data_IF_947273026886
#
_entry.id   IF_947273026886
#
_cell.length_a   1.000
_cell.length_b   1.000
_cell.length_c   1.000
_cell.angle_alpha   90.00
_cell.angle_beta   90.00
_cell.angle_gamma   90.00
#
_symmetry.space_group_name_H-M   'P 1'
#
loop_
_entity.id
_entity.type
_entity.pdbx_description
1 polymer ?
#
# COMPACT_ATOMS: atom_id res chain seq x y z
N UNK A 1 21.88 -3.30 47.95
CA UNK A 1 22.35 -4.56 47.60
C UNK A 1 21.09 -5.38 47.16
N UNK A 2 21.13 -5.51 45.76
CA UNK A 2 19.62 -6.65 45.34
C UNK A 2 19.85 -7.70 45.75
N UNK A 3 18.92 -8.99 46.08
CA UNK A 3 19.14 -10.00 46.23
C UNK A 3 18.01 -10.46 44.98
N UNK A 4 19.10 -11.47 44.47
CA UNK A 4 18.10 -12.88 43.64
C UNK A 4 16.88 -13.95 43.83
N UNK A 5 16.06 -12.87 42.97
CA UNK A 5 14.72 -14.30 43.28
C UNK A 5 15.02 -14.84 42.22
N UNK A 6 15.15 -16.37 41.77
CA UNK A 6 14.82 -17.29 41.14
C UNK A 6 13.54 -17.67 40.72
N UNK A 7 12.97 -17.54 39.35
CA UNK A 7 11.89 -17.87 39.11
C UNK A 7 11.60 -19.28 38.79
N UNK A 8 10.90 -20.41 38.80
CA UNK A 8 10.45 -21.99 38.95
C UNK A 8 10.30 -22.35 37.59
N UNK A 9 10.98 -23.00 37.00
CA UNK A 9 11.16 -23.78 35.71
C UNK A 9 9.66 -24.80 35.53
N UNK A 10 8.83 -24.49 35.01
CA UNK A 10 7.81 -24.91 34.04
C UNK A 10 7.52 -26.60 34.32
N UNK A 11 7.27 -27.37 34.65
CA UNK A 11 7.30 -28.97 34.81
C UNK A 11 6.25 -29.11 33.45
N UNK A 12 6.67 -29.87 32.14
CA UNK A 12 5.21 -29.80 31.42
C UNK A 12 4.76 -31.77 31.72
N UNK A 13 3.70 -31.70 31.81
CA UNK A 13 2.95 -33.25 32.26
C UNK A 13 3.20 -33.71 30.74
N UNK A 14 3.65 -34.94 30.39
CA UNK A 14 3.19 -35.45 29.37
C UNK A 14 2.13 -36.22 29.49
N UNK A 15 1.41 -36.40 28.72
CA UNK A 15 0.39 -37.27 28.16
C UNK A 15 0.83 -38.63 27.22
N UNK A 16 0.50 -39.57 27.43
CA UNK A 16 0.85 -40.43 26.50
C UNK A 16 -0.04 -41.16 25.64
N UNK A 17 0.25 -41.11 24.32
CA UNK A 17 -1.11 -40.90 23.59
C UNK A 17 -1.22 -40.29 21.96
N UNK A 18 0.30 -40.03 21.76
CA UNK A 18 1.09 -39.53 20.32
C UNK A 18 1.91 -40.67 19.68
N UNK A 19 1.94 -41.45 18.95
CA UNK A 19 2.74 -42.26 18.00
C UNK A 19 3.64 -41.40 17.50
N UNK A 20 4.71 -41.22 17.07
CA UNK A 20 5.58 -40.68 16.62
C UNK A 20 5.69 -41.21 14.91
N UNK A 21 4.78 -40.47 14.49
CA UNK A 21 5.00 -40.87 12.89
C UNK A 21 6.11 -40.25 11.79
N UNK A 22 7.19 -40.86 11.72
CA UNK A 22 7.95 -40.06 10.69
C UNK A 22 7.44 -39.39 9.70
N UNK A 23 8.30 -37.83 9.56
CA UNK A 23 7.98 -37.03 8.87
C UNK A 23 7.85 -37.73 7.03
N UNK A 24 7.45 -38.29 6.69
CA UNK A 24 7.48 -38.30 5.08
C UNK A 24 6.53 -37.21 4.50
N UNK A 25 7.84 -36.09 4.42
CA UNK A 25 7.41 -34.94 3.52
C UNK A 25 8.55 -34.62 3.32
N UNK A 26 9.25 -35.23 2.59
CA UNK A 26 9.58 -34.10 1.13
C UNK A 26 8.84 -33.55 0.67
N UNK A 27 8.72 -32.14 0.98
CA UNK A 27 7.66 -30.83 0.46
C UNK A 27 8.95 -30.71 -0.76
N UNK A 28 8.43 -30.77 -1.99
CA UNK A 28 9.05 -30.49 -3.40
C UNK A 28 9.88 -28.87 -3.40
N UNK A 29 11.34 -28.93 -2.99
CA UNK A 29 11.49 -27.87 -3.10
C UNK A 29 11.13 -27.60 -4.66
N UNK A 30 10.43 -26.50 -4.94
CA UNK A 30 10.28 -25.83 -6.06
C UNK A 30 11.50 -25.26 -6.09
N UNK A 31 12.36 -25.51 -7.42
CA UNK A 31 13.36 -24.91 -8.21
C UNK A 31 12.87 -24.02 -9.06
N UNK A 32 12.68 -23.00 -8.94
CA UNK A 32 12.06 -21.83 -9.23
C UNK A 32 11.86 -20.57 -8.16
N UNK A 33 12.50 -19.48 -8.61
CA UNK A 33 12.06 -18.40 -7.45
C UNK A 33 10.54 -18.29 -7.68
N UNK A 34 9.52 -19.03 -6.25
CA UNK A 34 8.73 -18.25 -5.84
C UNK A 34 7.95 -16.96 -6.64
N UNK A 35 6.72 -16.61 -7.59
CA UNK A 35 6.56 -15.22 -7.93
C UNK A 35 6.35 -14.47 -7.06
N UNK A 36 6.14 -13.24 -7.04
CA UNK A 36 6.40 -12.21 -6.30
C UNK A 36 4.54 -12.19 -6.34
N UNK A 37 4.38 -11.82 -5.08
CA UNK A 37 2.52 -11.68 -4.65
C UNK A 37 2.44 -10.64 -4.22
N UNK A 38 1.70 -9.59 -4.18
CA UNK A 38 1.60 -8.27 -3.59
C UNK A 38 -0.32 -7.97 -3.67
N UNK A 39 -0.81 -7.37 -2.12
CA UNK A 39 -1.87 -7.17 -2.23
C UNK A 39 -2.11 -6.11 -2.68
N UNK A 40 -3.22 -5.11 -2.85
CA UNK A 40 -3.69 -4.12 -3.28
C UNK A 40 -3.63 -3.47 -2.27
N UNK A 41 -3.82 -2.44 -1.58
CA UNK A 41 -3.44 -1.80 -0.58
C UNK A 41 -4.42 -0.37 -0.44
N UNK A 42 -5.25 0.01 0.76
CA UNK A 42 -5.94 1.39 0.26
C UNK A 42 -5.33 2.09 1.71
N UNK A 43 -4.91 3.46 1.75
CA UNK A 43 -4.50 4.13 2.62
C UNK A 43 -5.18 4.92 3.46
N UNK A 44 -6.63 4.31 3.26
CA UNK A 44 -7.93 6.11 2.89
C UNK A 44 -8.69 5.79 4.30
N UNK A 45 -8.79 5.25 5.24
CA UNK A 45 -9.78 5.02 6.21
C UNK A 45 -9.36 5.50 7.29
N UNK A 46 -10.76 6.28 8.03
CA UNK A 46 -9.99 7.19 9.51
C UNK A 46 -11.28 6.91 10.24
N UNK A 47 -11.13 7.08 11.51
CA UNK A 47 -11.67 6.35 12.45
C UNK A 47 -11.07 6.57 14.44
N UNK A 48 -12.19 6.96 14.89
CA UNK A 48 -12.09 6.91 16.43
C UNK A 48 -11.37 5.70 16.87
N UNK A 49 -10.18 6.16 18.04
CA UNK A 49 -9.70 7.52 18.63
C UNK A 49 -9.09 7.72 17.63
N UNK A 50 -8.21 7.02 16.77
CA UNK A 50 -6.58 7.41 16.19
C UNK A 50 -7.31 8.63 15.36
N UNK A 51 -7.95 8.58 14.89
CA UNK A 51 -8.70 10.31 14.53
C UNK A 51 -9.03 10.77 15.17
N UNK A 52 -9.53 12.00 15.41
CA UNK A 52 -10.76 12.32 16.05
C UNK A 52 -12.34 12.60 15.01
N UNK A 53 -12.64 11.77 13.94
CA UNK A 53 -13.73 11.91 13.18
C UNK A 53 -13.52 10.66 12.23
N UNK A 54 -15.04 10.43 11.59
CA UNK A 54 -15.01 9.34 10.98
C UNK A 54 -14.65 9.79 9.43
N UNK A 55 -14.36 8.86 8.43
CA UNK A 55 -13.35 9.20 7.32
C UNK A 55 -14.63 9.35 6.50
N UNK A 56 -14.13 10.06 4.98
CA UNK A 56 -15.22 9.69 4.03
C UNK A 56 -15.40 8.38 3.78
N UNK A 57 -14.46 7.61 3.99
CA UNK A 57 -14.99 6.19 3.36
C UNK A 57 -15.33 5.18 4.27
N UNK A 58 -15.69 5.12 5.11
CA UNK A 58 -16.75 4.58 5.71
C UNK A 58 -18.08 5.31 6.19
N UNK A 59 -17.73 6.54 5.80
CA UNK A 59 -19.69 7.37 5.53
C UNK A 59 -19.80 7.70 4.56
N UNK A 60 -19.62 7.36 3.21
CA UNK A 60 -19.65 7.81 1.74
C UNK A 60 -21.22 8.78 2.02
N UNK A 61 -20.83 9.75 2.74
CA UNK A 61 -21.90 10.96 3.07
C UNK A 61 -23.58 10.50 3.44
N UNK A 62 -23.68 8.78 3.69
CA UNK A 62 -24.86 8.56 4.25
C UNK A 62 -25.00 7.89 5.38
N UNK A 63 -23.68 7.42 5.86
CA UNK A 63 -23.25 6.18 6.87
C UNK A 63 -22.93 6.96 8.14
N UNK A 64 -23.48 6.77 9.17
CA UNK A 64 -22.94 7.09 10.39
C UNK A 64 -22.51 6.30 11.75
N UNK A 65 -20.97 5.97 11.27
CA UNK A 65 -20.29 5.04 12.09
C UNK A 65 -20.54 4.82 13.82
N UNK A 66 -21.17 5.87 14.27
CA UNK A 66 -21.73 6.17 15.73
C UNK A 66 -23.10 5.43 16.38
N UNK A 67 -23.60 5.18 15.11
CA UNK A 67 -25.18 4.45 15.35
C UNK A 67 -24.16 2.63 15.17
N UNK A 68 -25.33 2.11 15.83
CA UNK A 68 -24.99 0.52 15.85
C UNK A 68 -26.82 -0.06 15.22
N UNK A 69 -26.48 -0.77 14.57
CA UNK A 69 -27.55 -2.08 14.03
C UNK A 69 -27.49 -3.36 14.06
N UNK A 70 -28.01 -3.87 15.04
CA UNK A 70 -27.69 -5.20 15.46
C UNK A 70 -26.61 -5.33 15.72
N UNK A 71 -25.92 -4.47 16.47
CA UNK A 71 -24.60 -4.72 17.19
C UNK A 71 -23.33 -4.68 16.22
N UNK A 72 -23.43 -3.92 15.22
CA UNK A 72 -22.86 -4.05 13.94
C UNK A 72 -22.71 -1.60 13.62
N UNK A 73 -21.70 -1.24 13.95
CA UNK A 73 -21.28 0.24 13.01
C UNK A 73 -22.14 -0.04 11.72
N UNK A 74 -22.62 1.03 11.27
CA UNK A 74 -23.32 1.81 10.11
C UNK A 74 -22.27 2.19 9.69
N UNK A 75 -21.85 1.38 8.46
CA UNK A 75 -20.87 2.27 7.58
C UNK A 75 -20.96 1.53 6.33
N UNK A 76 -19.94 2.50 5.12
CA UNK A 76 -20.79 2.18 4.19
C UNK A 76 -19.28 1.18 3.34
N UNK A 77 -19.96 -0.09 3.98
CA UNK A 77 -19.33 -1.22 3.57
C UNK A 77 -20.83 -2.42 3.86
N UNK A 78 -20.52 -3.08 2.60
CA UNK A 78 -21.55 -4.68 3.02
C UNK A 78 -21.08 -5.52 4.04
N UNK A 79 -19.64 -5.48 4.11
CA UNK A 79 -18.74 -6.45 4.85
C UNK A 79 -18.33 -5.54 6.15
N UNK A 80 -18.11 -6.24 7.22
CA UNK A 80 -17.59 -5.62 8.33
C UNK A 80 -16.23 -6.26 8.71
N UNK A 81 -15.07 -5.25 8.95
CA UNK A 81 -13.88 -5.48 9.20
C UNK A 81 -14.48 -6.89 10.74
N UNK A 82 -13.02 -7.28 11.04
CA UNK A 82 -12.98 -8.09 12.20
C UNK A 82 -12.83 -7.87 13.02
N UNK A 83 -12.03 -6.68 13.10
CA UNK A 83 -11.15 -5.79 14.00
C UNK A 83 -11.99 -4.69 14.19
N UNK A 84 -13.55 -4.54 13.41
CA UNK A 84 -13.72 -3.69 13.58
C UNK A 84 -13.29 -2.17 12.46
N UNK A 85 -14.40 -1.42 11.78
CA UNK A 85 -13.54 0.33 11.41
C UNK A 85 -12.41 0.57 12.12
N UNK A 86 -11.64 0.97 11.21
CA UNK A 86 -10.26 1.13 11.32
C UNK A 86 -9.58 2.84 11.14
N UNK A 87 -8.34 3.02 11.43
CA UNK A 87 -7.75 4.19 10.85
C UNK A 87 -6.80 3.55 10.43
N UNK A 88 -6.34 4.13 8.93
CA UNK A 88 -5.32 3.60 8.07
C UNK A 88 -3.82 3.96 8.18
N UNK A 89 -3.54 5.15 9.54
CA UNK A 89 -2.80 5.73 9.86
C UNK A 89 -2.52 5.09 11.75
N UNK A 90 -3.39 4.16 11.74
CA UNK A 90 -2.75 3.75 13.34
C UNK A 90 -1.92 2.67 12.64
N UNK A 91 -0.62 2.07 13.79
CA UNK A 91 0.50 1.50 13.56
C UNK A 91 -0.22 0.18 14.23
N UNK A 92 -0.88 0.05 15.31
CA UNK A 92 -1.16 -1.11 15.46
C UNK A 92 -2.21 -1.96 14.17
N UNK A 93 -2.60 -1.11 13.88
CA UNK A 93 -3.73 -1.57 12.94
C UNK A 93 -2.78 -1.91 11.39
N UNK A 94 -2.09 -0.93 11.28
CA UNK A 94 -0.70 -1.52 9.95
C UNK A 94 -0.03 -2.93 10.26
N UNK A 95 0.75 -2.97 11.39
CA UNK A 95 0.98 -4.47 12.33
C UNK A 95 0.19 -5.57 11.73
N UNK A 96 -0.98 -5.36 12.01
CA UNK A 96 -2.04 -6.33 12.17
C UNK A 96 -2.33 -6.66 10.74
N UNK A 97 -2.38 -6.26 9.54
CA UNK A 97 -2.78 -5.85 8.28
C UNK A 97 -1.54 -6.81 7.74
N UNK A 98 0.04 -6.09 8.03
CA UNK A 98 0.81 -6.42 7.10
C UNK A 98 1.68 -7.78 7.83
N UNK A 99 1.17 -8.28 8.90
CA UNK A 99 1.78 -9.41 9.11
C UNK A 99 0.20 -10.74 9.36
N UNK A 100 -0.79 -10.24 9.27
CA UNK A 100 -1.82 -11.18 8.32
C UNK A 100 -1.44 -11.21 6.72
N UNK A 101 -1.25 -10.55 6.05
CA UNK A 101 -0.68 -10.86 4.51
C UNK A 101 0.35 -11.51 4.34
N UNK A 102 1.51 -11.49 5.30
CA UNK A 102 2.67 -12.21 5.33
C UNK A 102 1.91 -14.09 5.73
N UNK A 103 0.91 -13.63 6.45
CA UNK A 103 0.54 -15.20 7.49
C UNK A 103 -0.35 -16.04 6.20
N UNK A 104 -0.87 -14.82 5.35
CA UNK A 104 -1.36 -15.64 3.77
C UNK A 104 -0.63 -15.97 2.47
N UNK A 105 1.00 -15.99 3.21
CA UNK A 105 1.85 -16.23 1.77
C UNK A 105 2.37 -15.14 0.99
N UNK A 106 2.07 -13.81 1.33
CA UNK A 106 1.95 -12.43 0.24
C UNK A 106 2.95 -11.77 0.86
N UNK A 107 4.30 -11.94 -0.16
CA UNK A 107 4.96 -10.86 -0.03
C UNK A 107 5.16 -9.59 0.32
N UNK A 108 4.07 -8.39 0.27
CA UNK A 108 4.02 -7.21 0.37
C UNK A 108 2.49 -6.34 0.00
N UNK A 109 2.88 -5.39 -0.85
CA UNK A 109 1.69 -4.61 -0.98
C UNK A 109 1.81 -3.76 -2.42
N UNK A 110 0.86 -3.22 -3.36
CA UNK A 110 0.88 -2.46 -3.95
C UNK A 110 0.16 -1.27 -3.45
N UNK A 111 0.65 -0.09 -2.71
CA UNK A 111 -0.35 1.09 -1.95
C UNK A 111 -0.69 2.18 -3.06
N UNK A 112 -2.46 1.95 -2.88
CA UNK A 112 -2.38 3.44 -3.84
C UNK A 112 -1.68 4.85 -3.12
N UNK A 113 -1.67 5.74 -4.13
CA UNK A 113 -1.40 6.99 -3.76
C UNK A 113 -1.78 8.42 -4.51
N UNK A 114 -2.28 8.98 -3.68
CA UNK A 114 -2.82 10.10 -4.23
C UNK A 114 -1.79 11.78 -4.55
N UNK A 115 -0.82 11.70 -4.31
CA UNK A 115 0.02 12.93 -4.74
C UNK A 115 0.44 13.32 -2.33
N UNK A 116 1.03 14.48 -3.02
CA UNK A 116 1.14 14.98 -1.89
C UNK A 116 0.60 16.59 -1.72
N UNK A 117 0.25 17.16 -2.76
CA UNK A 117 -0.42 17.79 -2.49
C UNK A 117 -1.77 18.38 -1.40
N UNK A 118 -1.97 19.38 -1.04
CA UNK A 118 -3.07 19.26 0.34
C UNK A 118 -4.14 19.64 -0.42
N UNK A 119 -5.06 18.72 -0.84
CA UNK A 119 -6.33 18.61 -1.43
C UNK A 119 -7.21 17.89 -1.07
N UNK A 120 -8.47 17.91 -0.66
CA UNK A 120 -9.20 16.91 0.03
C UNK A 120 -8.62 16.14 0.72
N UNK A 121 -8.35 14.92 0.69
CA UNK A 121 -7.32 13.73 1.68
C UNK A 121 -6.18 13.35 0.96
N UNK A 122 -5.90 14.20 0.03
CA UNK A 122 -4.42 13.62 -0.31
C UNK A 122 -3.33 13.74 0.23
N UNK A 123 -2.96 14.87 1.21
CA UNK A 123 -1.85 14.82 1.83
C UNK A 123 -2.24 14.12 3.29
N UNK A 124 -3.27 13.59 3.94
CA UNK A 124 -3.56 12.67 4.82
C UNK A 124 -3.45 11.57 4.44
N UNK A 125 -3.72 11.14 3.07
CA UNK A 125 -3.60 9.17 2.78
C UNK A 125 -2.25 9.36 2.71
N UNK A 126 -1.38 10.44 2.06
CA UNK A 126 0.23 10.15 1.77
C UNK A 126 0.82 10.01 3.36
N UNK A 127 0.56 11.20 4.41
CA UNK A 127 0.90 10.46 5.66
C UNK A 127 0.46 9.05 6.13
N UNK A 128 -0.43 8.73 5.37
CA UNK A 128 -0.55 7.02 6.01
C UNK A 128 -0.13 6.25 4.97
N UNK A 129 -0.14 6.45 3.87
CA UNK A 129 0.65 5.49 3.20
C UNK A 129 2.51 5.73 3.70
N UNK A 130 3.01 7.12 4.13
CA UNK A 130 4.19 6.60 4.89
C UNK A 130 4.63 6.03 6.12
N UNK A 131 3.02 5.84 6.57
CA UNK A 131 3.79 5.08 7.95
C UNK A 131 3.37 3.89 7.30
N UNK A 132 2.75 3.26 6.53
CA UNK A 132 2.86 2.04 6.22
C UNK A 132 3.58 1.50 5.56
N UNK A 133 4.63 2.37 4.87
CA UNK A 133 6.06 2.15 3.92
C UNK A 133 6.88 1.99 5.16
N UNK A 134 7.14 2.59 6.26
CA UNK A 134 7.69 2.45 7.70
C UNK A 134 7.69 1.16 8.39
N UNK A 135 6.59 0.69 7.79
CA UNK A 135 5.71 -0.62 8.64
C UNK A 135 6.28 -1.71 7.75
N UNK A 136 6.17 -1.71 6.48
CA UNK A 136 6.84 -2.55 5.79
C UNK A 136 8.24 -2.86 5.68
N UNK A 137 9.14 -1.71 5.89
CA UNK A 137 10.52 -1.88 6.16
C UNK A 137 11.17 -2.60 7.25
N UNK A 138 10.06 -2.54 8.66
CA UNK A 138 10.25 -2.58 9.88
C UNK A 138 10.02 -4.64 9.25
N UNK A 139 8.90 -4.39 8.94
CA UNK A 139 8.66 -6.42 8.90
C UNK A 139 9.25 -6.70 7.84
N UNK A 140 10.26 -5.83 6.85
CA UNK A 140 11.44 -6.73 5.54
C UNK A 140 9.84 -7.16 4.13
N UNK A 141 8.96 -6.43 4.58
CA UNK A 141 7.91 -6.99 3.57
C UNK A 141 7.87 -5.82 2.11
N UNK A 142 7.74 -6.28 1.02
CA UNK A 142 8.13 -5.72 0.27
C UNK A 142 6.68 -4.51 -0.52
N UNK A 143 7.23 -3.44 -1.06
CA UNK A 143 6.05 -2.28 -1.72
C UNK A 143 6.49 -1.87 -3.06
N UNK A 144 5.23 -1.26 -3.70
CA UNK A 144 5.16 -0.96 -4.76
C UNK A 144 4.18 0.36 -4.53
N UNK A 145 4.19 1.67 -5.01
CA UNK A 145 3.38 2.77 -5.09
C UNK A 145 2.41 2.73 -6.74
N UNK A 146 1.09 2.35 -6.35
CA UNK A 146 0.15 2.66 -7.88
C UNK A 146 -0.07 4.12 -7.60
N UNK A 147 0.36 4.90 -8.48
CA UNK A 147 0.33 6.98 -8.62
C UNK A 147 -1.21 6.47 -8.87
N UNK A 148 -2.66 7.24 -8.51
CA UNK A 148 -3.89 7.74 -8.38
C UNK A 148 -3.51 8.95 -9.08
N UNK A 149 -3.33 9.08 -10.91
CA UNK A 149 -2.80 10.37 -11.36
C UNK A 149 -4.24 10.71 -11.79
N UNK A 150 -5.71 10.23 -11.51
CA UNK A 150 -6.99 10.85 -11.49
C UNK A 150 -6.77 12.34 -10.63
N UNK A 151 -6.40 12.23 -9.77
CA UNK A 151 -6.25 13.26 -8.99
C UNK A 151 -6.22 14.45 -9.27
N UNK A 152 -4.97 14.38 -10.67
CA UNK A 152 -4.62 15.94 -11.32
C UNK A 152 -5.32 16.02 -12.13
N UNK A 153 -6.60 15.83 -12.64
CA UNK A 153 -7.70 17.01 -13.13
C UNK A 153 -8.26 17.68 -11.89
N UNK A 154 -8.66 16.64 -10.73
CA UNK A 154 -9.23 17.56 -9.59
C UNK A 154 -8.13 18.32 -8.89
N UNK A 155 -7.32 18.92 -9.03
CA UNK A 155 -6.35 19.61 -8.75
C UNK A 155 -6.34 20.78 -9.66
N UNK A 156 -6.50 20.17 -10.85
CA UNK A 156 -7.01 21.44 -12.05
C UNK A 156 -7.99 22.30 -11.90
N UNK A 157 -9.05 21.59 -11.77
CA UNK A 157 -10.50 21.99 -11.22
C UNK A 157 -10.70 22.86 -9.59
N UNK A 158 -9.41 22.59 -9.21
CA UNK A 158 -9.34 23.03 -7.46
C UNK A 158 -8.45 23.83 -7.56
N UNK A 159 -8.25 24.67 -8.59
CA UNK A 159 -7.09 25.53 -8.40
C UNK A 159 -5.65 25.49 -8.11
N UNK A 160 -5.33 24.35 -7.75
CA UNK A 160 -4.06 23.84 -6.53
C UNK A 160 -2.64 23.80 -8.02
N UNK A 161 -3.18 23.51 -9.18
CA UNK A 161 -2.46 23.26 -10.45
C UNK A 161 -2.67 24.22 -11.60
N UNK A 162 -2.40 24.67 -12.54
CA UNK A 162 -2.62 24.80 -13.91
C UNK A 162 -2.84 23.57 -14.44
N UNK A 163 -3.88 24.00 -16.01
CA UNK A 163 -3.51 23.01 -16.68
C UNK A 163 -2.75 22.15 -17.54
N UNK A 164 -1.78 23.35 -17.54
CA UNK A 164 -0.40 23.70 -18.56
C UNK A 164 0.57 22.95 -17.65
N UNK A 165 0.48 22.67 -16.49
CA UNK A 165 1.48 22.13 -15.25
C UNK A 165 1.07 20.57 -15.07
N UNK A 166 0.27 19.99 -15.52
CA UNK A 166 -0.26 18.59 -15.42
C UNK A 166 1.16 17.57 -15.23
N UNK A 167 1.36 17.66 -16.51
CA UNK A 167 2.92 16.37 -16.51
C UNK A 167 3.95 17.19 -16.10
N UNK A 168 4.51 18.41 -15.40
CA UNK A 168 5.15 18.75 -15.14
C UNK A 168 4.80 18.46 -13.49
N UNK A 169 3.64 18.52 -13.30
CA UNK A 169 3.41 18.30 -11.39
C UNK A 169 3.91 16.94 -11.25
N UNK A 170 3.12 16.10 -11.55
CA UNK A 170 3.40 14.36 -12.45
C UNK A 170 4.95 14.14 -12.28
N UNK A 171 5.75 14.55 -13.11
CA UNK A 171 7.56 14.55 -12.76
C UNK A 171 7.93 14.46 -11.61
N UNK A 172 7.19 16.57 -10.79
CA UNK A 172 7.81 16.69 -10.00
C UNK A 172 7.53 15.35 -8.05
N UNK A 173 6.24 14.97 -8.83
CA UNK A 173 5.70 13.92 -7.64
C UNK A 173 7.06 12.61 -7.74
N UNK A 174 6.82 12.15 -8.94
CA UNK A 174 7.75 10.78 -9.39
C UNK A 174 9.07 11.02 -9.03
N UNK A 175 9.86 12.13 -9.18
CA UNK A 175 11.01 12.98 -8.80
C UNK A 175 11.21 12.74 -7.09
N UNK A 176 10.09 13.01 -6.60
CA UNK A 176 9.81 13.02 -4.97
C UNK A 176 10.32 11.54 -4.62
N UNK A 177 9.31 10.82 -5.02
CA UNK A 177 9.08 9.33 -4.86
C UNK A 177 10.76 8.63 -5.11
N UNK A 178 11.35 8.99 -6.29
CA UNK A 178 12.72 9.02 -6.61
C UNK A 178 13.53 9.39 -5.38
N UNK A 179 13.64 9.98 -4.77
CA UNK A 179 14.32 10.60 -3.84
C UNK A 179 13.93 9.98 -2.31
N UNK A 180 13.12 9.72 -2.15
CA UNK A 180 12.95 9.47 -0.62
C UNK A 180 12.08 7.48 -0.83
N UNK A 181 11.41 7.23 -1.69
CA UNK A 181 10.76 5.96 -1.52
C UNK A 181 11.43 4.90 -2.18
N UNK A 182 11.95 5.27 -3.79
CA UNK A 182 12.05 4.19 -4.27
C UNK A 182 13.65 3.63 -4.14
N UNK A 183 14.13 4.30 -3.14
CA UNK A 183 15.71 4.09 -2.98
C UNK A 183 15.60 2.63 -1.61
N UNK A 184 14.12 2.77 -0.87
CA UNK A 184 14.00 1.68 -0.06
C UNK A 184 14.65 0.32 -0.58
N UNK A 185 15.41 -0.70 0.30
CA UNK A 185 15.63 -2.14 0.18
C UNK A 185 14.34 -3.27 -0.12
N UNK A 186 13.13 -2.50 0.25
CA UNK A 186 11.82 -2.96 0.34
C UNK A 186 11.15 -2.60 -0.75
N UNK A 187 11.43 -1.73 -1.53
CA UNK A 187 10.70 -1.09 -2.22
C UNK A 187 11.00 -2.50 -3.92
N UNK A 188 10.09 -2.66 -4.06
CA UNK A 188 10.13 -3.63 -5.64
C UNK A 188 10.78 -2.95 -6.62
N UNK A 189 11.72 -4.28 -7.41
CA UNK A 189 12.27 -3.61 -8.52
C UNK A 189 12.28 -4.64 -9.81
N UNK A 190 12.37 -4.16 -11.15
CA UNK A 190 12.64 -5.55 -12.49
C UNK A 190 13.75 -4.79 -13.05
N UNK A 191 14.79 -5.86 -13.10
CA UNK A 191 16.00 -5.12 -13.81
C UNK A 191 16.84 -4.15 -13.14
N UNK A 192 16.88 -4.33 -11.44
CA UNK A 192 17.14 -2.92 -10.53
C UNK A 192 16.33 -1.80 -10.66
N UNK A 193 15.32 -1.52 -11.23
CA UNK A 193 14.81 -0.28 -11.22
C UNK A 193 13.22 -0.51 -10.57
N UNK A 194 12.81 0.48 -9.97
CA UNK A 194 11.43 0.84 -9.55
C UNK A 194 10.82 0.68 -10.11
N UNK A 195 9.45 -0.20 -9.93
CA UNK A 195 8.26 -0.05 -10.92
C UNK A 195 7.49 0.40 -9.66
N UNK A 196 6.92 1.52 -10.60
CA UNK A 196 5.45 2.17 -10.33
C UNK A 196 4.54 1.86 -11.09
N UNK A 197 3.25 2.00 -10.52
CA UNK A 197 2.04 1.60 -11.04
C UNK A 197 1.07 2.84 -11.80
N UNK A 198 0.31 2.93 -12.47
CA UNK A 198 -0.11 4.12 -12.80
C UNK A 198 -1.77 3.52 -12.75
N UNK A 199 -2.72 4.47 -12.25
CA UNK A 199 -4.32 4.78 -12.25
C UNK A 199 -4.96 5.38 -12.48
N UNK A 200 -5.98 5.36 -13.28
CA UNK A 200 -6.78 6.81 -13.52
C UNK A 200 -7.45 6.39 -14.98
N UNK A 201 -9.35 6.75 -14.91
CA UNK A 201 -9.54 6.34 -16.41
C UNK A 201 -9.19 7.97 -16.65
N UNK A 202 -9.21 9.18 -15.91
CA UNK A 202 -9.11 10.57 -16.83
C UNK A 202 -7.61 11.70 -16.45
N UNK A 203 -6.73 10.63 -15.51
CA UNK A 203 -5.18 11.17 -15.67
C UNK A 203 -5.04 11.94 -16.27
N UNK A 204 -3.40 11.52 -16.60
CA UNK A 204 -2.88 11.72 -17.81
C UNK A 204 -2.97 11.04 -19.42
N UNK A 205 -2.80 11.98 -20.04
CA UNK A 205 -2.73 11.78 -21.60
C UNK A 205 -1.84 10.76 -21.97
N UNK A 206 -1.36 10.00 -23.20
CA UNK A 206 -0.31 9.23 -22.88
C UNK A 206 0.59 10.16 -23.56
N UNK A 207 0.33 11.39 -24.11
CA UNK A 207 1.94 12.13 -24.08
C UNK A 207 2.28 12.95 -23.37
N UNK A 208 0.92 13.19 -22.61
CA UNK A 208 1.22 14.09 -20.93
C UNK A 208 2.43 13.04 -20.13
N UNK A 209 1.91 11.60 -20.88
CA UNK A 209 3.17 10.48 -19.50
C UNK A 209 4.34 10.56 -20.22
N UNK A 210 4.45 10.48 -21.95
CA UNK A 210 5.90 10.57 -22.42
C UNK A 210 6.58 11.57 -22.04
N UNK A 211 5.95 12.85 -21.63
CA UNK A 211 6.56 13.84 -21.14
C UNK A 211 7.24 14.05 -19.63
N UNK A 212 6.46 13.62 -18.88
CA UNK A 212 7.04 13.48 -17.82
C UNK A 212 8.23 12.52 -17.80
N UNK A 213 8.04 10.78 -18.41
CA UNK A 213 9.34 10.47 -18.32
C UNK A 213 10.38 10.19 -19.26
N UNK A 214 10.58 11.15 -19.92
CA UNK A 214 11.69 11.62 -20.33
C UNK A 214 12.34 12.71 -19.46
N UNK A 215 11.55 13.51 -19.28
CA UNK A 215 12.21 14.18 -17.49
C UNK A 215 12.42 13.71 -16.60
N UNK A 216 11.83 12.61 -16.29
CA UNK A 216 12.59 11.62 -14.92
C UNK A 216 13.69 10.58 -15.49
N UNK A 217 14.09 10.52 -16.83
CA UNK A 217 14.82 9.74 -16.84
C UNK A 217 16.60 10.71 -17.36
N UNK A 218 15.88 11.82 -17.32
CA UNK A 218 17.12 12.60 -17.39
C UNK A 218 17.43 13.63 -16.01
N UNK A 219 16.79 13.22 -14.97
CA UNK A 219 17.10 14.10 -13.53
C UNK A 219 17.85 12.74 -12.81
N UNK A 220 17.12 11.48 -13.29
CA UNK A 220 18.32 9.83 -12.90
C UNK A 220 18.89 9.67 -13.42
N UNK A 221 20.14 8.99 -13.39
CA UNK A 221 21.20 8.79 -13.82
C UNK A 221 20.60 7.24 -14.89
N UNK A 222 19.27 7.10 -14.72
CA UNK A 222 18.62 5.89 -15.43
C UNK A 222 17.67 6.08 -16.17
N UNK A 223 17.93 5.55 -17.46
CA UNK A 223 16.59 5.73 -18.54
C UNK A 223 15.18 5.19 -18.43
N UNK A 224 14.39 5.82 -18.05
CA UNK A 224 12.97 5.52 -17.67
C UNK A 224 12.50 4.93 -19.19
N UNK A 225 12.00 3.49 -19.27
CA UNK A 225 11.24 3.61 -20.23
C UNK A 225 9.51 2.79 -19.89
N UNK A 226 8.20 2.94 -21.10
CA UNK A 226 7.26 2.52 -20.90
C UNK A 226 6.57 1.55 -21.74
N UNK A 227 6.03 0.14 -21.41
CA UNK A 227 5.62 -0.93 -22.08
C UNK A 227 3.87 -0.65 -21.29
N UNK A 228 2.85 -0.17 -22.33
CA UNK A 228 1.72 -0.48 -22.46
C UNK A 228 1.39 -1.84 -22.49
N UNK A 229 1.07 -2.63 -21.02
CA UNK A 229 0.79 -3.50 -21.32
C UNK A 229 -0.60 -4.32 -22.00
N UNK A 230 -0.92 -4.39 -22.96
CA UNK A 230 -2.51 -4.68 -23.11
C UNK A 230 -3.07 -5.92 -22.42
N UNK A 231 -3.39 -5.88 -20.98
CA UNK A 231 -4.46 -6.63 -20.35
C UNK A 231 -5.95 -5.43 -20.67
N UNK A 232 -6.34 -5.53 -21.88
CA UNK A 232 -7.87 -5.22 -21.93
C UNK A 232 -8.36 -6.15 -21.44
N UNK A 233 -9.01 -5.48 -19.88
CA UNK A 233 -10.60 -5.88 -19.96
C UNK A 233 -10.98 -4.59 -19.81
N UNK A 234 -12.18 -4.96 -20.53
CA UNK A 234 -13.15 -3.64 -21.35
C UNK A 234 -13.39 -3.10 -20.39
N UNK A 235 -13.39 -3.36 -18.62
CA UNK A 235 -14.28 -2.50 -17.45
C UNK A 235 -12.85 -1.72 -16.83
N UNK A 236 -11.60 -2.11 -17.23
CA UNK A 236 -10.56 -1.44 -16.01
C UNK A 236 -9.15 -1.32 -17.60
N UNK A 237 -8.66 -0.39 -17.23
CA UNK A 237 -6.95 0.28 -18.09
C UNK A 237 -6.21 0.48 -16.89
N UNK A 238 -5.12 -1.02 -17.07
CA UNK A 238 -4.38 -1.39 -16.52
C UNK A 238 -2.97 -0.69 -17.11
N UNK A 239 -2.10 0.52 -16.19
CA UNK A 239 -0.75 0.65 -17.09
C UNK A 239 0.34 -0.07 -15.61
N UNK A 240 0.95 -0.33 -16.74
CA UNK A 240 2.23 -0.93 -15.52
C UNK A 240 3.54 -0.05 -15.99
N UNK A 241 4.45 0.77 -15.10
CA UNK A 241 5.65 1.48 -15.71
C UNK A 241 7.08 0.17 -14.82
N UNK A 242 7.66 0.21 -15.96
CA UNK A 242 8.65 -0.26 -15.64
C UNK A 242 9.79 0.75 -15.70
N UNK A 243 10.80 1.53 -14.58
CA UNK A 243 11.80 2.62 -15.04
C UNK A 243 12.80 1.77 -15.51
N UNK A 244 13.47 1.97 -16.59
CA UNK A 244 14.64 1.40 -17.68
C UNK A 244 16.23 2.02 -16.75
#
# INVERSE_FOLDING_TARGET
>A
MPSTASRPAAAWIQHPGLRHGEPSGQGAVKNGKAPLILAHYMPWYLAKPSSDRWGWHWTMNHFDPEKKTDGRREIASKFHPLIGPYDSGDIDVLEYHLLTIELAGIDGVIVDWYGRTDFRDYALLNRNTYRLLQQCERLKMKFVIRYEDQTIPALVEGNRIKASQRSAHATREINWLGKYWFKSPSYVRIDDKPVMLSFGHAGLTNEEWSDCLNFVGRSASTPASWMPSPIRSPEVTWGMLELL
#
